data_IF_986990231976
#
_entry.id   IF_986990231976
#
_cell.length_a   1.000
_cell.length_b   1.000
_cell.length_c   1.000
_cell.angle_alpha   90.00
_cell.angle_beta   90.00
_cell.angle_gamma   90.00
#
_symmetry.space_group_name_H-M   'P 1'
#
loop_
_entity.id
_entity.type
_entity.pdbx_description
1 polymer ?
#
# COMPACT_ATOMS: atom_id res chain seq x y z
N UNK A 1 11.24 -9.05 0.55
CA UNK A 1 10.38 -8.08 1.71
C UNK A 1 11.21 -6.98 2.01
N UNK A 2 12.59 -6.71 2.48
CA UNK A 2 13.71 -5.84 3.07
C UNK A 2 13.90 -5.03 1.89
N UNK A 3 14.17 -5.82 0.37
CA UNK A 3 14.42 -5.21 -0.70
C UNK A 3 13.24 -4.35 -1.18
N UNK A 4 11.88 -4.19 -0.88
CA UNK A 4 11.11 -2.95 -0.87
C UNK A 4 11.31 -1.88 -0.02
N UNK A 5 11.24 -2.24 1.18
CA UNK A 5 11.39 -1.34 1.93
C UNK A 5 12.95 -0.29 1.51
N UNK A 6 14.18 -1.02 1.85
CA UNK A 6 14.84 -0.32 1.40
C UNK A 6 14.86 0.32 -0.01
N UNK A 7 13.99 0.28 -1.12
CA UNK A 7 13.81 0.97 -1.97
C UNK A 7 12.66 1.81 -1.79
N UNK A 8 11.88 1.47 -1.45
CA UNK A 8 10.89 2.86 -0.56
C UNK A 8 11.93 3.99 -0.12
N UNK A 9 12.80 3.51 0.94
CA UNK A 9 13.54 4.40 1.30
C UNK A 9 14.52 5.44 1.13
N UNK A 10 15.10 4.44 0.38
CA UNK A 10 16.19 5.35 -0.38
C UNK A 10 16.43 5.76 -1.81
N UNK A 11 15.09 5.14 -2.46
CA UNK A 11 14.98 5.72 -3.95
C UNK A 11 13.98 6.76 -3.68
N UNK A 12 12.71 5.99 -3.54
CA UNK A 12 11.52 6.48 -3.59
C UNK A 12 10.74 7.56 -2.95
N UNK A 13 11.36 7.52 -1.28
CA UNK A 13 11.37 8.80 -0.93
C UNK A 13 12.21 10.11 -1.28
N UNK A 14 13.40 9.72 -2.34
CA UNK A 14 13.98 10.98 -2.71
C UNK A 14 13.71 11.44 -3.99
N UNK A 15 12.61 10.41 -4.60
CA UNK A 15 11.98 10.98 -5.82
C UNK A 15 10.73 11.62 -6.00
N UNK A 16 11.28 12.93 -5.67
CA UNK A 16 9.68 13.77 -5.66
C UNK A 16 9.39 13.96 -7.11
N UNK A 17 8.54 12.78 -7.68
CA UNK A 17 8.42 13.06 -9.53
C UNK A 17 7.49 14.78 -9.77
N UNK A 18 8.71 15.48 -9.86
CA UNK A 18 8.04 17.15 -10.13
C UNK A 18 7.87 17.73 -8.99
N UNK A 19 7.89 17.57 -8.07
CA UNK A 19 7.45 18.81 -6.50
C UNK A 19 6.13 17.84 -6.26
N UNK A 20 5.56 16.70 -6.86
CA UNK A 20 3.55 16.77 -6.95
C UNK A 20 3.94 15.05 -6.09
N UNK A 21 4.32 14.34 -5.66
CA UNK A 21 3.92 13.37 -4.69
C UNK A 21 5.52 12.34 -4.96
N UNK A 22 5.82 11.68 -4.26
CA UNK A 22 6.41 10.70 -3.78
C UNK A 22 5.57 8.98 -3.92
N UNK A 23 5.75 8.36 -4.94
CA UNK A 23 5.31 7.02 -4.57
C UNK A 23 5.76 6.10 -3.54
N UNK A 24 4.76 5.60 -2.93
CA UNK A 24 4.45 4.77 -1.70
C UNK A 24 4.23 3.47 -1.98
N UNK A 25 5.12 2.64 -2.55
CA UNK A 25 4.98 1.12 -2.73
C UNK A 25 5.07 0.57 -1.72
N UNK A 26 5.16 0.85 -0.44
CA UNK A 26 5.32 -0.14 1.17
C UNK A 26 3.74 -1.27 1.07
N UNK A 27 2.94 -0.22 0.42
CA UNK A 27 1.67 -0.87 0.41
C UNK A 27 1.35 -2.20 0.49
N UNK A 28 2.48 -2.53 -0.83
CA UNK A 28 2.35 -3.58 -1.77
C UNK A 28 2.55 -4.75 -0.52
N UNK A 29 3.19 -4.61 0.77
CA UNK A 29 3.91 -5.74 1.62
C UNK A 29 2.26 -5.89 2.36
N UNK A 30 1.45 -5.17 2.85
CA UNK A 30 0.08 -5.66 3.28
C UNK A 30 -0.76 -6.31 1.94
N UNK A 31 -0.54 -5.57 0.59
CA UNK A 31 -1.32 -6.46 -0.48
C UNK A 31 -1.30 -7.49 -0.92
N UNK A 32 0.22 -7.86 -0.68
CA UNK A 32 0.46 -9.57 -0.92
C UNK A 32 0.32 -10.30 0.09
N UNK A 33 -0.16 -9.98 1.46
CA UNK A 33 -0.47 -10.89 2.67
C UNK A 33 -1.68 -12.04 2.33
N UNK A 34 -1.40 -13.16 1.93
CA UNK A 34 -2.80 -14.30 2.20
C UNK A 34 -3.82 -13.94 3.12
N UNK A 35 -5.19 -14.73 2.77
CA UNK A 35 -6.52 -14.36 2.79
C UNK A 35 -6.41 -14.95 4.47
N UNK A 36 -5.74 -16.44 4.64
CA UNK A 36 -5.55 -17.22 5.96
C UNK A 36 -4.52 -16.97 6.76
N UNK A 37 -3.84 -15.86 6.70
CA UNK A 37 -3.09 -15.35 7.04
C UNK A 37 -3.64 -15.02 9.18
N UNK A 38 -2.98 -15.40 10.21
CA UNK A 38 -3.27 -14.77 11.13
C UNK A 38 -4.08 -13.06 11.48
N UNK A 39 -4.95 -12.83 11.73
CA UNK A 39 -5.09 -11.04 11.44
C UNK A 39 -4.01 -10.33 12.26
N UNK A 40 -3.74 -10.94 13.46
CA UNK A 40 -2.22 -10.15 14.37
C UNK A 40 -1.07 -10.12 13.74
N UNK A 41 -1.31 -11.44 13.21
CA UNK A 41 0.25 -11.32 12.60
C UNK A 41 0.41 -9.96 11.13
N UNK A 42 -1.07 -9.90 10.22
CA UNK A 42 -0.94 -9.22 9.37
C UNK A 42 -0.67 -8.04 10.00
N UNK A 43 -1.42 -7.45 10.68
CA UNK A 43 -1.60 -5.94 11.86
C UNK A 43 0.42 -5.76 12.38
N UNK A 44 0.64 -6.71 12.87
CA UNK A 44 2.05 -6.63 13.05
C UNK A 44 3.00 -6.20 12.19
N UNK A 45 2.95 -6.62 11.42
CA UNK A 45 3.82 -6.67 9.85
C UNK A 45 3.63 -5.45 9.33
N UNK A 46 2.40 -4.83 8.91
CA UNK A 46 1.82 -3.22 8.45
C UNK A 46 2.61 -3.06 9.43
N UNK A 47 2.58 -2.73 10.85
CA UNK A 47 3.00 -2.01 11.82
C UNK A 47 4.39 -1.56 11.89
N UNK A 48 5.61 -3.28 12.09
CA UNK A 48 6.49 -2.78 11.80
C UNK A 48 6.96 -2.56 10.76
N UNK A 49 6.84 -2.82 9.48
CA UNK A 49 7.14 -2.53 8.34
C UNK A 49 6.92 -0.43 7.77
N UNK A 50 5.44 -0.10 8.27
CA UNK A 50 5.62 1.23 8.37
C UNK A 50 6.76 2.04 9.51
N UNK A 51 6.67 1.11 10.93
CA UNK A 51 7.95 1.96 11.80
C UNK A 51 9.42 1.51 11.10
N UNK A 52 9.74 1.08 9.96
CA UNK A 52 10.83 1.15 9.67
C UNK A 52 10.69 2.16 9.27
N UNK A 53 9.73 2.81 7.68
CA UNK A 53 9.59 3.76 7.14
C UNK A 53 9.42 5.21 7.76
N UNK A 54 8.85 5.04 9.22
CA UNK A 54 8.74 6.17 10.13
C UNK A 54 10.47 6.85 10.84
N UNK A 55 10.67 5.98 10.87
CA UNK A 55 12.41 6.00 11.75
C UNK A 55 13.31 6.85 10.28
N UNK A 56 13.26 6.04 8.98
CA UNK A 56 14.13 7.05 8.08
C UNK A 56 13.84 7.74 7.22
N UNK A 57 12.15 7.98 7.10
CA UNK A 57 11.82 9.40 7.14
C UNK A 57 11.36 10.31 7.77
N UNK A 58 11.70 9.87 8.94
CA UNK A 58 11.38 11.18 10.24
C UNK A 58 9.99 11.83 10.45
N UNK A 59 8.84 10.71 10.00
CA UNK A 59 7.75 11.19 9.55
C UNK A 59 6.96 10.16 10.97
N UNK A 60 6.87 10.15 12.34
CA UNK A 60 6.64 9.46 13.36
C UNK A 60 5.52 8.90 13.45
N UNK A 61 4.94 7.54 13.06
CA UNK A 61 3.65 7.23 13.33
C UNK A 61 2.89 7.45 12.09
N UNK A 62 3.12 7.87 11.16
CA UNK A 62 2.43 7.98 9.74
C UNK A 62 2.31 7.29 8.97
N UNK A 63 3.31 6.53 8.64
CA UNK A 63 3.64 5.72 8.12
C UNK A 63 3.35 4.23 8.43
N UNK A 64 3.81 4.08 9.39
CA UNK A 64 2.94 2.78 10.49
C UNK A 64 1.78 3.05 10.71
N UNK A 65 1.17 4.02 11.13
CA UNK A 65 -0.74 4.29 10.88
C UNK A 65 -1.09 4.06 10.06
N UNK A 66 -0.82 4.06 9.04
CA UNK A 66 -1.21 4.31 7.55
C UNK A 66 -1.42 2.93 7.10
N UNK A 67 -0.07 2.02 7.15
CA UNK A 67 0.06 0.93 7.30
C UNK A 67 -0.94 -0.52 8.17
N UNK A 68 -0.73 0.15 9.21
CA UNK A 68 -1.24 -1.12 10.20
C UNK A 68 -3.05 -0.93 9.61
N UNK A 69 -3.76 0.66 9.31
CA UNK A 69 -4.95 0.67 9.23
C UNK A 69 -5.28 -0.15 7.77
N UNK A 70 -4.50 0.32 6.83
CA UNK A 70 -4.56 -0.94 5.44
C UNK A 70 -4.73 -1.93 5.60
N UNK A 71 -3.60 -2.87 6.99
CA UNK A 71 -3.46 -4.42 7.07
C UNK A 71 -4.99 -4.60 7.82
N UNK A 72 -5.56 -3.70 8.70
CA UNK A 72 -6.81 -4.06 9.15
C UNK A 72 -7.86 -4.63 8.30
N UNK A 73 -8.24 -3.76 6.99
CA UNK A 73 -9.14 -3.58 6.16
C UNK A 73 -9.09 -5.11 5.20
N UNK A 74 -7.54 -5.00 5.00
CA UNK A 74 -6.72 -5.92 3.60
C UNK A 74 -7.65 -6.74 4.00
N UNK A 75 -8.10 -7.85 4.92
CA UNK A 75 -8.52 -9.37 4.64
C UNK A 75 -10.31 -9.76 4.39
N UNK A 76 -10.58 -8.24 5.01
CA UNK A 76 -12.19 -8.14 4.65
C UNK A 76 -12.11 -7.40 3.35
N UNK A 77 -11.63 -6.36 2.56
CA UNK A 77 -11.73 -6.46 1.04
C UNK A 77 -11.12 -7.51 0.34
N UNK A 78 -10.03 -7.99 0.60
CA UNK A 78 -9.86 -9.91 -0.33
C UNK A 78 -10.58 -10.59 -0.28
N UNK A 79 -11.85 -11.01 1.03
CA UNK A 79 -12.64 -11.60 1.35
C UNK A 79 -13.88 -11.50 0.07
N UNK A 80 -14.22 -10.18 0.36
CA UNK A 80 -15.10 -9.53 -0.50
C UNK A 80 -14.77 -9.51 -1.97
N UNK A 81 -13.74 -9.51 -2.79
CA UNK A 81 -13.36 -9.07 -4.42
C UNK A 81 -12.61 -10.39 -4.55
N UNK A 82 -12.44 -11.59 -3.57
CA UNK A 82 -11.45 -13.10 -4.19
C UNK A 82 -12.77 -13.84 -5.16
N UNK A 83 -12.77 -14.57 -5.55
CA UNK A 83 -13.80 -15.63 -6.67
C UNK A 83 -14.43 -16.55 -5.07
N UNK A 84 -15.62 -16.88 -5.53
CA UNK A 84 -16.12 -17.65 -4.63
C UNK A 84 -15.70 -18.94 -4.19
N UNK A 85 -15.01 -19.87 -5.30
CA UNK A 85 -14.24 -20.75 -5.13
C UNK A 85 -12.90 -20.45 -4.76
N UNK A 86 -12.39 -19.41 -4.36
CA UNK A 86 -10.98 -19.35 -3.82
C UNK A 86 -10.61 -19.96 -2.75
N UNK A 87 -9.82 -21.10 -2.33
CA UNK A 87 -9.24 -21.60 -1.92
C UNK A 87 -9.23 -20.55 -0.35
N UNK A 88 -8.91 -21.01 0.91
CA UNK A 88 -8.85 -20.23 2.25
C UNK A 88 -7.18 -19.83 2.28
N UNK A 89 -6.80 -19.83 1.80
CA UNK A 89 -5.20 -19.16 1.94
C UNK A 89 -4.70 -18.79 0.44
N UNK A 90 -5.88 -18.09 -0.49
CA UNK A 90 -5.42 -17.62 -1.38
C UNK A 90 -4.63 -15.89 -1.21
N UNK A 91 -3.61 -16.33 -2.27
CA UNK A 91 -2.47 -15.14 -2.32
C UNK A 91 -2.97 -14.30 -3.21
N UNK A 92 -3.38 -12.23 -3.23
CA UNK A 92 -3.45 -11.76 -4.33
C UNK A 92 -2.76 -11.81 -5.14
N UNK A 93 -2.89 -11.99 -6.39
CA UNK A 93 -2.59 -12.43 -7.28
C UNK A 93 -3.27 -11.67 -9.10
N UNK A 94 -2.73 -11.33 -10.10
CA UNK A 94 -4.06 -11.41 -10.98
C UNK A 94 -4.26 -12.68 -11.66
N UNK A 95 -3.31 -13.90 -11.38
CA UNK A 95 -3.55 -15.12 -11.69
C UNK A 95 -4.44 -15.93 -10.88
N UNK A 96 -4.88 -15.05 -9.57
CA UNK A 96 -5.59 -15.58 -8.42
C UNK A 96 -6.80 -15.52 -8.31
N UNK A 97 -6.69 -14.06 -9.02
CA UNK A 97 -8.09 -13.20 -8.67
C UNK A 97 -8.99 -12.81 -9.48
N UNK A 98 -8.13 -12.69 -11.37
CA UNK A 98 -8.47 -12.40 -12.40
C UNK A 98 -8.32 -10.65 -12.27
N UNK A 99 -7.29 -10.00 -13.26
CA UNK A 99 -6.83 -8.88 -13.57
C UNK A 99 -7.81 -8.02 -13.32
N UNK A 100 -9.33 -8.06 -13.68
CA UNK A 100 -9.96 -6.69 -13.09
C UNK A 100 -10.34 -6.69 -11.80
N UNK A 101 -10.42 -7.77 -10.68
CA UNK A 101 -10.49 -8.23 -9.30
C UNK A 101 -9.08 -7.53 -8.72
N UNK A 102 -8.30 -7.58 -9.41
CA UNK A 102 -7.08 -7.61 -8.72
C UNK A 102 -6.61 -6.06 -9.05
N UNK A 103 -6.89 -5.24 -10.11
CA UNK A 103 -6.77 -4.11 -10.29
C UNK A 103 -7.54 -3.37 -9.23
N UNK A 104 -8.84 -3.52 -8.98
CA UNK A 104 -9.86 -2.87 -8.25
C UNK A 104 -9.43 -3.16 -6.57
N UNK A 105 -8.92 -4.41 -6.24
CA UNK A 105 -8.43 -4.27 -5.15
C UNK A 105 -7.19 -3.75 -4.88
N UNK A 106 -5.72 -3.72 -5.55
CA UNK A 106 -4.95 -2.57 -5.35
C UNK A 106 -5.30 -1.21 -5.40
N UNK A 107 -6.21 -0.53 -6.30
CA UNK A 107 -6.81 0.40 -6.45
C UNK A 107 -7.40 1.12 -4.77
N UNK A 108 -7.78 0.23 -4.10
CA UNK A 108 -8.64 0.11 -2.95
C UNK A 108 -7.91 0.56 -1.61
N UNK A 109 -7.04 -0.40 -1.88
CA UNK A 109 -6.07 -0.98 -0.42
C UNK A 109 -5.28 0.73 -0.98
N UNK A 110 -4.71 1.17 -1.99
CA UNK A 110 -3.64 1.97 -2.22
C UNK A 110 -4.46 3.79 -1.79
N UNK A 111 -5.62 3.21 -1.82
CA UNK A 111 -6.91 4.85 -1.75
C UNK A 111 -6.91 4.96 -0.16
N UNK A 112 -7.21 3.67 0.37
CA UNK A 112 -7.11 3.81 1.98
C UNK A 112 -5.79 4.22 2.40
N UNK A 113 -4.52 3.35 2.06
CA UNK A 113 -3.39 3.64 2.71
C UNK A 113 -2.88 5.17 2.35
N UNK A 114 -3.33 5.87 1.04
CA UNK A 114 -2.31 6.97 1.10
C UNK A 114 -3.42 8.09 1.55
N UNK A 115 -4.80 8.15 1.97
CA UNK A 115 -5.85 8.65 3.14
C UNK A 115 -5.42 9.01 4.13
N UNK A 116 -5.02 7.33 4.35
CA UNK A 116 -4.53 7.68 6.38
C UNK A 116 -3.20 8.46 6.24
N UNK A 117 -2.57 8.11 5.28
CA UNK A 117 -0.97 8.85 5.35
C UNK A 117 -1.03 10.17 5.19
N UNK A 118 -1.97 10.41 4.05
CA UNK A 118 -1.48 12.12 3.81
C UNK A 118 -2.85 12.80 4.87
N UNK A 119 -3.69 12.00 5.37
CA UNK A 119 -4.46 12.69 6.36
C UNK A 119 -3.85 12.79 7.83
N UNK A 120 -2.76 11.97 8.10
CA UNK A 120 -1.96 11.81 9.42
C UNK A 120 -1.31 12.83 9.37
N UNK A 121 -0.09 12.51 7.97
CA UNK A 121 0.90 14.22 7.52
C UNK A 121 0.74 15.28 7.65
N UNK A 122 -0.89 15.62 6.99
CA UNK A 122 -1.42 17.10 7.02
C UNK A 122 -2.16 17.36 8.46
N UNK A 123 -1.58 17.44 9.40
CA UNK A 123 -2.42 18.17 10.62
C UNK A 123 -2.62 19.08 10.40
N UNK A 124 -2.44 20.09 9.68
CA UNK A 124 -2.64 21.79 9.21
C UNK A 124 -3.37 21.65 7.84
N UNK A 125 -4.48 21.85 8.05
CA UNK A 125 -5.94 21.60 6.88
C UNK A 125 -5.77 23.03 6.46
N UNK A 126 -4.61 24.02 6.21
CA UNK A 126 -4.20 25.46 4.97
C UNK A 126 -4.29 25.39 4.22
N UNK A 127 -4.02 24.24 3.10
CA UNK A 127 -4.04 24.38 1.76
C UNK A 127 -4.59 22.66 1.45
N UNK A 128 -5.82 22.28 1.48
CA UNK A 128 -6.38 20.75 1.11
C UNK A 128 -6.14 20.99 -0.37
N UNK A 129 -6.51 21.63 -1.40
CA UNK A 129 -6.31 21.45 -2.51
C UNK A 129 -5.50 21.30 -2.98
N UNK A 130 -4.03 21.38 -2.22
CA UNK A 130 -3.19 20.92 -2.87
C UNK A 130 -2.29 19.53 -2.01
N UNK A 131 -2.74 19.34 -1.25
CA UNK A 131 -2.56 18.11 -0.71
C UNK A 131 -3.54 16.88 -1.31
N UNK A 132 -4.37 17.51 -1.47
CA UNK A 132 -5.75 16.85 -2.45
C UNK A 132 -4.72 15.91 -3.56
N UNK A 133 -4.29 17.30 -4.22
CA UNK A 133 -3.46 16.80 -5.69
C UNK A 133 -2.66 16.02 -5.40
N UNK A 134 -1.50 16.36 -4.62
CA UNK A 134 -0.55 15.17 -4.25
C UNK A 134 -0.94 14.16 -3.80
N UNK A 135 -2.01 13.71 -2.95
CA UNK A 135 -2.27 12.32 -2.59
C UNK A 135 -2.56 11.63 -4.33
N UNK A 136 -3.75 12.26 -4.65
CA UNK A 136 -4.19 11.59 -6.10
C UNK A 136 -3.16 11.19 -7.31
N UNK A 137 -1.96 12.31 -7.51
CA UNK A 137 -0.86 12.31 -7.71
C UNK A 137 0.54 10.78 -7.21
N UNK A 138 0.04 10.82 -6.04
CA UNK A 138 1.20 9.69 -5.46
C UNK A 138 0.48 8.37 -5.42
N UNK A 139 -0.83 8.71 -5.14
CA UNK A 139 -1.80 7.45 -5.43
C UNK A 139 -1.70 6.58 -7.23
N UNK A 140 -1.98 7.17 -7.68
CA UNK A 140 -1.79 6.91 -9.30
C UNK A 140 -0.13 6.58 -9.54
N UNK A 141 0.58 6.92 -9.11
CA UNK A 141 2.05 6.67 -9.29
C UNK A 141 2.19 5.23 -8.56
N UNK A 142 1.55 5.23 -7.19
CA UNK A 142 2.34 4.00 -6.62
C UNK A 142 0.68 2.73 -7.40
N UNK A 143 -0.20 2.80 -7.65
CA UNK A 143 -0.99 1.91 -8.35
C UNK A 143 0.09 1.54 -9.59
N UNK A 144 0.23 2.40 -10.31
CA UNK A 144 0.98 1.89 -11.70
C UNK A 144 2.33 1.04 -11.20
N UNK A 145 2.74 1.83 -10.44
CA UNK A 145 4.02 0.74 -9.84
C UNK A 145 4.32 -0.30 -9.08
N UNK A 146 2.97 -0.61 -8.48
CA UNK A 146 2.15 -1.81 -8.19
C UNK A 146 1.78 -2.79 -9.39
N UNK A 147 1.35 -2.46 -10.12
CA UNK A 147 0.92 -3.32 -11.24
C UNK A 147 2.10 -3.88 -11.69
N UNK A 148 2.78 -2.81 -12.35
CA UNK A 148 4.07 -3.43 -12.77
C UNK A 148 5.11 -4.31 -12.17
N UNK A 149 5.17 -3.82 -10.73
CA UNK A 149 5.62 -4.84 -10.24
C UNK A 149 5.41 -6.47 -10.35
N UNK A 150 4.05 -6.34 -10.35
CA UNK A 150 2.69 -7.52 -10.44
C UNK A 150 3.46 -8.70 -11.64
N UNK A 151 2.98 -7.71 -12.70
CA UNK A 151 3.82 -8.01 -13.98
C UNK A 151 5.07 -8.71 -14.53
N UNK A 152 6.02 -8.00 -13.56
CA UNK A 152 7.13 -8.80 -13.27
C UNK A 152 7.27 -10.22 -12.47
N UNK A 153 6.86 -10.28 -11.63
CA UNK A 153 6.34 -11.30 -10.76
C UNK A 153 5.91 -12.30 -11.45
N UNK A 154 4.81 -11.91 -12.71
CA UNK A 154 4.09 -13.12 -13.30
C UNK A 154 4.85 -14.07 -14.06
N UNK A 155 6.32 -13.33 -14.58
CA UNK A 155 7.09 -13.54 -15.88
C UNK A 155 8.49 -14.72 -15.19
N UNK A 156 8.27 -14.46 -13.88
CA UNK A 156 8.93 -16.15 -13.12
C UNK A 156 8.05 -16.91 -12.84
#
# INVERSE_FOLDING_TARGET
MLLLVAFQVLMLNHLQISGYGTPIIIACMVLYMPLGSLKAGVLLWGFCTGMIVDIFSNTPGVASGAMTFAALIQPSLLKLMAPRDAAEDITPTIQTMGTWNYVRYTMIIFMIHHLVYFGLECFSFYHIADVAWLMLASWVSSVLLALLLETFRRTK
#
